data_IF_731896176752
#
_entry.id   IF_731896176752
#
_cell.length_a   1.000
_cell.length_b   1.000
_cell.length_c   1.000
_cell.angle_alpha   90.00
_cell.angle_beta   90.00
_cell.angle_gamma   90.00
#
_symmetry.space_group_name_H-M   'P 1'
#
loop_
_entity.id
_entity.type
_entity.pdbx_description
1 polymer ?
#
# COMPACT_ATOMS: atom_id res chain seq x y z
N UNK A 1 -4.59 -1.12 24.38
CA UNK A 1 -3.85 -1.11 22.92
C UNK A 1 -4.98 -0.75 21.70
N UNK A 2 -4.95 -0.14 20.98
CA UNK A 2 -6.20 0.69 19.85
C UNK A 2 -5.30 -0.32 18.51
N UNK A 3 -6.71 -0.83 17.86
CA UNK A 3 -6.03 -1.36 16.42
C UNK A 3 -5.74 -0.28 15.35
N UNK A 4 -5.70 -0.45 14.51
CA UNK A 4 -5.20 0.41 13.49
C UNK A 4 -5.35 -0.48 11.89
N UNK A 5 -6.75 -0.71 11.08
CA UNK A 5 -6.31 -1.30 9.93
C UNK A 5 -5.77 -0.40 8.90
N UNK A 6 -4.83 -1.35 7.86
CA UNK A 6 -3.60 -0.74 6.77
C UNK A 6 -4.10 -1.12 5.86
N UNK A 7 -4.68 -0.72 5.06
CA UNK A 7 -4.62 -1.25 3.15
C UNK A 7 -4.11 -0.15 2.40
N UNK A 8 -3.09 -0.78 1.92
CA UNK A 8 -1.80 0.19 0.74
C UNK A 8 -2.70 -0.38 -0.13
N UNK A 9 -2.75 0.42 -1.61
CA UNK A 9 -3.33 -0.09 -2.82
C UNK A 9 -1.54 0.87 -3.52
N UNK A 10 -1.36 -0.34 -3.67
CA UNK A 10 0.47 0.03 -4.70
C UNK A 10 0.33 0.80 -5.80
N UNK A 11 -0.78 0.74 -6.54
CA UNK A 11 -0.89 1.60 -7.67
C UNK A 11 -1.88 2.65 -7.54
N UNK A 12 -2.29 3.13 -6.73
CA UNK A 12 -2.84 4.49 -6.44
C UNK A 12 -2.46 5.82 -6.58
N UNK A 13 -2.83 6.48 -7.88
CA UNK A 13 -2.62 7.42 -8.33
C UNK A 13 -1.15 7.35 -9.42
N UNK A 14 -1.24 6.27 -9.90
CA UNK A 14 0.12 6.14 -10.69
C UNK A 14 -0.22 7.06 -11.92
N UNK A 15 -1.86 6.56 -12.58
CA UNK A 15 -1.91 7.31 -13.96
C UNK A 15 -1.87 8.70 -13.87
N UNK A 16 -2.23 9.84 -13.06
CA UNK A 16 -2.39 10.75 -13.07
C UNK A 16 -1.21 11.45 -12.53
N UNK A 17 0.00 10.96 -12.46
CA UNK A 17 1.23 11.50 -12.76
C UNK A 17 1.76 11.76 -14.11
N UNK A 18 1.30 11.20 -14.84
CA UNK A 18 1.41 10.71 -16.52
C UNK A 18 0.55 11.27 -17.43
N UNK A 19 -0.22 11.96 -16.68
CA UNK A 19 -1.85 12.54 -17.49
C UNK A 19 -2.55 11.87 -18.05
N UNK A 20 -2.30 10.17 -17.63
CA UNK A 20 -3.27 9.40 -17.87
C UNK A 20 -4.88 9.27 -16.84
N UNK A 21 -5.88 9.59 -17.61
CA UNK A 21 -7.09 9.53 -16.76
C UNK A 21 -7.12 8.54 -15.43
N UNK A 22 -6.52 8.68 -14.45
CA UNK A 22 -6.89 7.97 -13.47
C UNK A 22 -5.75 6.45 -12.86
N UNK A 23 -5.98 5.46 -12.54
CA UNK A 23 -4.99 4.44 -12.67
C UNK A 23 -6.27 3.13 -12.88
N UNK A 24 -7.37 3.38 -13.38
CA UNK A 24 -8.36 2.28 -13.96
C UNK A 24 -8.11 1.03 -14.40
N UNK A 25 -7.39 0.31 -14.54
CA UNK A 25 -7.66 -0.93 -14.92
C UNK A 25 -6.03 -1.00 -15.63
N UNK A 26 -5.56 -2.45 -15.53
CA UNK A 26 -4.06 -2.70 -15.81
C UNK A 26 -3.29 -1.64 -17.09
N UNK A 27 -4.27 -2.14 -18.09
CA UNK A 27 -3.62 -1.01 -19.07
C UNK A 27 -2.94 0.06 -18.79
N UNK A 28 -3.68 1.09 -18.03
CA UNK A 28 -3.29 1.90 -17.32
C UNK A 28 -2.22 2.29 -16.41
N UNK A 29 -2.12 1.15 -15.81
CA UNK A 29 -0.88 1.18 -14.62
C UNK A 29 0.57 0.55 -15.71
N UNK A 30 0.48 -0.66 -16.52
CA UNK A 30 0.90 -0.84 -17.39
C UNK A 30 1.73 0.59 -18.00
N UNK A 31 0.68 1.03 -18.66
CA UNK A 31 1.63 2.35 -19.83
C UNK A 31 1.63 3.43 -18.56
N UNK A 32 1.61 3.57 -17.77
CA UNK A 32 2.34 4.36 -16.67
C UNK A 32 3.53 3.81 -16.29
N UNK A 33 3.90 2.82 -16.30
CA UNK A 33 5.03 2.31 -15.74
C UNK A 33 5.58 2.49 -17.15
N UNK A 34 5.50 2.47 -18.30
CA UNK A 34 6.55 2.77 -19.46
C UNK A 34 6.97 4.01 -19.83
N UNK A 35 5.74 5.08 -19.04
CA UNK A 35 6.06 6.17 -19.21
C UNK A 35 7.14 6.96 -17.79
N UNK A 36 7.42 5.73 -17.45
CA UNK A 36 8.42 5.87 -16.00
C UNK A 36 7.66 6.40 -14.74
N UNK A 37 6.34 6.09 -14.64
CA UNK A 37 5.95 6.00 -13.26
C UNK A 37 6.17 5.32 -12.23
N UNK A 38 6.18 6.00 -11.03
CA UNK A 38 6.68 4.90 -9.71
C UNK A 38 5.71 4.84 -8.96
N UNK A 39 5.57 3.80 -8.38
CA UNK A 39 4.54 3.56 -7.21
C UNK A 39 4.53 4.85 -5.88
N UNK A 40 3.60 5.51 -5.66
CA UNK A 40 4.16 6.41 -4.83
C UNK A 40 3.35 5.92 -3.58
N UNK A 41 2.10 5.69 -3.49
CA UNK A 41 1.14 5.00 -2.48
C UNK A 41 1.93 4.27 -1.09
N UNK A 42 3.05 3.14 -1.51
CA UNK A 42 4.20 2.69 -0.70
C UNK A 42 4.78 3.63 0.51
N UNK A 43 5.45 4.79 -0.35
CA UNK A 43 5.86 5.70 0.64
C UNK A 43 5.53 6.77 1.41
N UNK A 44 4.22 7.21 1.20
CA UNK A 44 2.87 7.74 1.87
C UNK A 44 2.43 7.36 3.01
N UNK A 45 2.27 5.93 2.81
CA UNK A 45 2.00 4.66 4.03
C UNK A 45 2.88 5.08 5.15
N UNK A 46 4.62 5.01 4.69
CA UNK A 46 5.55 4.87 5.65
C UNK A 46 5.28 6.52 6.20
N UNK A 47 5.78 7.34 5.48
CA UNK A 47 5.30 8.25 6.01
C UNK A 47 4.42 9.29 6.93
N UNK A 48 3.23 8.48 6.64
CA UNK A 48 2.08 8.62 7.46
C UNK A 48 2.13 7.83 9.08
N UNK A 49 2.32 6.41 9.09
CA UNK A 49 3.11 5.60 9.88
C UNK A 49 4.49 5.92 11.14
N UNK A 50 5.05 6.78 10.29
CA UNK A 50 5.74 7.42 10.83
C UNK A 50 5.83 8.31 12.21
N UNK A 51 4.87 9.48 11.86
CA UNK A 51 3.95 10.17 12.35
C UNK A 51 3.64 9.60 13.67
N UNK A 52 3.19 8.38 13.80
CA UNK A 52 2.38 7.73 14.79
C UNK A 52 3.19 6.84 15.20
N UNK A 53 4.21 6.31 14.83
CA UNK A 53 5.80 5.44 15.21
C UNK A 53 5.90 5.43 16.83
N UNK A 54 6.11 7.08 17.01
CA UNK A 54 6.01 7.51 18.64
C UNK A 54 5.20 6.86 19.61
N UNK A 55 4.08 6.72 19.33
CA UNK A 55 2.39 5.65 20.29
C UNK A 55 2.86 4.17 19.92
N UNK A 56 3.82 3.67 19.28
CA UNK A 56 3.51 2.20 18.73
C UNK A 56 2.94 0.94 19.75
N UNK A 57 3.81 1.07 20.44
CA UNK A 57 3.29 0.37 21.54
C UNK A 57 2.00 0.35 22.65
N UNK A 58 1.33 1.37 21.62
CA UNK A 58 -0.47 1.06 22.37
C UNK A 58 -1.42 1.22 21.01
N UNK A 59 -0.75 0.99 19.96
CA UNK A 59 -0.87 0.45 18.39
C UNK A 59 -0.97 -0.61 17.92
N UNK A 60 -2.09 -1.24 17.97
CA UNK A 60 -1.90 -2.97 16.81
C UNK A 60 -2.34 -2.48 15.34
N UNK A 61 -0.89 -2.83 14.67
CA UNK A 61 -1.43 -2.42 13.42
C UNK A 61 -2.20 -4.10 12.60
N UNK A 62 -3.29 -3.67 11.67
CA UNK A 62 -3.39 -4.88 11.26
C UNK A 62 -3.10 -4.79 9.92
N UNK A 63 -2.99 -5.36 9.08
CA UNK A 63 -2.64 -5.30 7.61
C UNK A 63 -2.49 -6.95 6.94
N UNK A 64 -2.76 -5.79 5.45
CA UNK A 64 -2.05 -7.46 4.02
C UNK A 64 -0.86 -7.61 3.56
N UNK A 65 -0.84 -9.14 3.24
CA UNK A 65 0.86 -8.91 2.78
C UNK A 65 1.55 -8.21 2.14
N UNK A 66 2.88 -8.01 2.31
CA UNK A 66 3.47 -7.25 1.33
C UNK A 66 3.60 -5.79 1.10
N UNK A 67 3.37 -5.15 -0.36
CA UNK A 67 3.03 -3.87 -0.79
C UNK A 67 1.80 -3.27 -0.36
N UNK A 68 0.98 -4.17 0.29
CA UNK A 68 -0.03 -3.70 0.79
C UNK A 68 -0.51 -3.17 1.91
N UNK A 69 0.74 -3.09 2.74
CA UNK A 69 0.84 -2.45 3.77
C UNK A 69 1.43 -3.07 5.15
N UNK A 70 1.88 -4.27 5.05
CA UNK A 70 3.00 -5.07 5.79
C UNK A 70 4.16 -4.67 5.42
N UNK A 71 4.93 -4.41 4.38
CA UNK A 71 6.22 -3.85 4.21
C UNK A 71 6.13 -2.30 4.88
N UNK A 72 5.03 -1.74 4.47
CA UNK A 72 5.25 -0.23 5.08
C UNK A 72 5.17 -0.11 6.48
N UNK A 73 4.39 -0.99 6.71
CA UNK A 73 4.14 -1.24 8.23
C UNK A 73 5.90 -1.31 9.17
N UNK A 74 6.54 -2.66 8.64
CA UNK A 74 8.14 -2.99 9.12
C UNK A 74 8.40 -1.50 8.61
N UNK A 75 8.67 -1.11 7.42
CA UNK A 75 9.91 0.58 7.57
C UNK A 75 9.45 1.84 8.30
N UNK A 76 7.82 1.77 8.47
CA UNK A 76 7.84 2.68 9.47
C UNK A 76 8.19 1.90 11.34
N UNK A 77 8.79 0.96 11.42
CA UNK A 77 9.22 0.36 12.72
C UNK A 77 7.91 -0.15 13.48
N UNK A 78 6.87 -0.65 12.50
CA UNK A 78 5.45 -1.47 13.89
C UNK A 78 5.79 -3.08 13.30
N UNK A 79 5.05 -3.80 14.12
CA UNK A 79 5.15 -5.14 13.92
C UNK A 79 4.27 -5.66 13.99
N UNK A 80 3.10 -5.60 12.72
CA UNK A 80 1.78 -5.62 12.10
C UNK A 80 1.78 -6.98 12.09
N UNK A 81 0.23 -7.23 12.48
CA UNK A 81 -0.30 -8.09 12.82
C UNK A 81 -1.04 -8.62 11.21
N UNK A 82 -0.60 -9.57 10.25
CA UNK A 82 -0.88 -9.90 8.83
C UNK A 82 -2.01 -10.83 8.82
N UNK A 83 -3.36 -10.37 7.91
CA UNK A 83 -4.19 -11.36 7.84
C UNK A 83 -4.04 -11.18 6.12
N UNK A 84 -4.84 -12.40 5.66
CA UNK A 84 -4.92 -12.94 3.67
C UNK A 84 -3.45 -13.24 3.49
N UNK A 85 -3.66 -13.12 2.16
CA UNK A 85 -3.17 -13.90 1.29
C UNK A 85 -2.88 -13.32 -0.12
N UNK A 86 -1.84 -12.77 -0.66
CA UNK A 86 -1.92 -12.55 -2.05
C UNK A 86 -1.48 -13.79 -2.73
N UNK A 87 -2.18 -14.46 -3.96
CA UNK A 87 -1.88 -15.75 -4.44
C UNK A 87 -0.90 -15.16 -5.72
N UNK A 88 0.12 -14.30 -5.67
CA UNK A 88 0.53 -13.66 -7.19
C UNK A 88 1.54 -12.83 -7.00
N UNK A 89 2.78 -12.40 -7.52
CA UNK A 89 4.02 -12.14 -7.93
C UNK A 89 3.36 -10.54 -7.53
N UNK A 90 2.36 -10.00 -7.81
CA UNK A 90 2.01 -8.63 -8.06
C UNK A 90 0.61 -8.53 -7.83
N UNK A 91 -0.18 -7.52 -6.77
CA UNK A 91 -1.40 -7.36 -6.73
C UNK A 91 -2.55 -6.79 -7.66
N UNK A 92 -3.65 -7.10 -7.50
CA UNK A 92 -4.63 -6.95 -8.68
C UNK A 92 -5.50 -5.30 -7.75
N UNK A 93 -6.79 -5.32 -8.41
CA UNK A 93 -7.64 -4.62 -7.81
C UNK A 93 -8.44 -5.88 -6.92
N UNK A 94 -8.72 -6.80 -7.43
CA UNK A 94 -9.19 -7.81 -6.62
C UNK A 94 -8.76 -7.84 -5.50
N UNK A 95 -7.72 -7.93 -5.10
CA UNK A 95 -6.74 -8.09 -3.71
C UNK A 95 -6.75 -6.96 -3.38
N UNK A 96 -7.24 -5.75 -3.45
CA UNK A 96 -7.64 -4.42 -2.62
C UNK A 96 -9.09 -4.57 -2.21
N UNK A 97 -9.81 -5.38 -2.73
CA UNK A 97 -11.08 -5.32 -2.31
C UNK A 97 -11.65 -6.40 -1.48
N UNK A 98 -10.61 -7.60 -1.49
CA UNK A 98 -11.06 -8.24 -0.51
C UNK A 98 -9.86 -8.29 0.78
N UNK A 99 -9.10 -7.34 0.65
CA UNK A 99 -8.11 -6.56 1.98
C UNK A 99 -9.42 -6.08 2.96
#
# INVERSE_FOLDING_TARGET
MKRLGLIVNPVAGIGGRVGLKGSDGEAIVRRAVELGAVKLSPGRAVEALRRIARIREQVEVITYPGEMGEDEAREAGFQPTVIGSIAHDSTTREDTIEA
#
